data_IF_564551187602
#
_entry.id   IF_564551187602
#
_cell.length_a   1.000
_cell.length_b   1.000
_cell.length_c   1.000
_cell.angle_alpha   90.00
_cell.angle_beta   90.00
_cell.angle_gamma   90.00
#
_symmetry.space_group_name_H-M   'P 1'
#
loop_
_entity.id
_entity.type
_entity.pdbx_description
1 polymer ?
#
# COMPACT_ATOMS: atom_id res chain seq x y z
N UNK A 1 7.86 -0.23 12.22
CA UNK A 1 7.29 -1.17 11.84
C UNK A 1 7.87 -0.72 10.46
N UNK A 2 8.06 -1.94 9.46
CA UNK A 2 8.43 -1.87 8.03
C UNK A 2 6.87 -1.22 7.18
N UNK A 3 7.16 -0.28 6.34
CA UNK A 3 5.80 -0.12 5.43
C UNK A 3 5.94 -0.93 4.43
N UNK A 4 6.35 -2.01 3.65
CA UNK A 4 5.96 -2.88 2.85
C UNK A 4 5.14 -3.95 3.77
N UNK A 5 5.60 -4.39 5.25
CA UNK A 5 4.16 -5.24 5.85
C UNK A 5 3.37 -4.14 5.97
N UNK A 6 2.85 -3.00 6.50
CA UNK A 6 2.05 -2.56 6.62
C UNK A 6 1.35 -2.49 5.17
N UNK A 7 1.72 -1.84 4.60
CA UNK A 7 1.08 -2.22 2.86
C UNK A 7 0.03 -3.23 3.26
N UNK A 8 1.05 -4.64 3.22
CA UNK A 8 0.40 -6.06 2.81
C UNK A 8 -0.73 -6.05 3.69
N UNK A 9 -0.34 -5.61 5.28
CA UNK A 9 -1.31 -6.21 6.64
C UNK A 9 -2.59 -5.16 5.99
N UNK A 10 -2.88 -4.33 5.90
CA UNK A 10 -3.93 -3.21 5.38
C UNK A 10 -4.53 -3.66 3.98
N UNK A 11 -3.75 -3.95 2.79
CA UNK A 11 -4.50 -4.90 2.23
C UNK A 11 -5.35 -5.69 2.34
N UNK A 12 -5.04 -6.79 3.03
CA UNK A 12 -5.32 -7.88 3.53
C UNK A 12 -6.57 -7.34 4.19
N UNK A 13 -6.50 -6.93 4.95
CA UNK A 13 -7.79 -6.01 6.22
C UNK A 13 -8.93 -5.80 5.42
N UNK A 14 -8.51 -5.33 4.33
CA UNK A 14 -10.03 -4.91 3.66
C UNK A 14 -10.15 -5.45 2.60
N UNK A 15 -9.63 -7.27 2.61
CA UNK A 15 -10.14 -8.07 1.79
C UNK A 15 -10.00 -7.41 0.23
N UNK A 16 -8.67 -6.96 -0.01
CA UNK A 16 -8.61 -6.46 -1.33
C UNK A 16 -7.27 -7.37 -1.78
N UNK A 17 -6.63 -7.40 -3.21
CA UNK A 17 -6.30 -8.44 -4.10
C UNK A 17 -4.88 -7.51 -4.49
N UNK A 18 -3.81 -7.61 -4.70
CA UNK A 18 -2.72 -7.02 -5.40
C UNK A 18 -3.28 -6.16 -6.62
N UNK A 19 -3.71 -7.50 -7.74
CA UNK A 19 -4.62 -6.69 -8.74
C UNK A 19 -5.84 -5.64 -8.77
N UNK A 20 -6.30 -6.06 -7.75
CA UNK A 20 -7.19 -4.56 -7.45
C UNK A 20 -6.67 -3.31 -6.80
N UNK A 21 -5.89 -3.63 -5.81
CA UNK A 21 -4.88 -2.25 -5.66
C UNK A 21 -4.74 -1.57 -6.63
N UNK A 22 -3.92 -2.28 -7.93
CA UNK A 22 -2.68 -2.22 -8.47
C UNK A 22 -4.34 -1.20 -9.78
N UNK A 23 -5.00 -1.81 -9.91
CA UNK A 23 -6.34 -1.08 -10.83
C UNK A 23 -6.53 0.01 -9.75
N UNK A 24 -6.71 0.22 -8.90
CA UNK A 24 -7.45 1.13 -8.34
C UNK A 24 -6.33 2.59 -8.17
N UNK A 25 -5.01 2.13 -8.05
CA UNK A 25 -3.77 3.60 -8.32
C UNK A 25 -3.44 3.70 -9.85
N UNK A 26 -4.29 3.08 -10.97
CA UNK A 26 -3.97 2.58 -12.33
C UNK A 26 -1.74 2.49 -12.79
N UNK A 27 -1.56 1.69 -11.49
CA UNK A 27 0.05 0.79 -11.82
C UNK A 27 -0.42 -0.62 -12.24
N UNK A 28 0.81 -1.06 -12.04
CA UNK A 28 1.03 -2.52 -11.71
C UNK A 28 1.00 -3.52 -11.04
N UNK A 29 0.44 -4.65 -11.11
CA UNK A 29 0.38 -5.29 -9.87
C UNK A 29 1.68 -5.91 -9.74
N UNK A 30 2.55 -5.78 -10.35
CA UNK A 30 4.19 -5.76 -10.00
C UNK A 30 4.74 -4.89 -8.90
N UNK A 31 4.36 -3.83 -9.39
CA UNK A 31 4.63 -2.55 -8.50
C UNK A 31 4.04 -2.75 -7.05
N UNK A 32 2.60 -3.18 -6.84
CA UNK A 32 1.98 -3.47 -5.21
C UNK A 32 2.64 -4.75 -4.85
N UNK A 33 3.15 -5.64 -6.15
CA UNK A 33 4.36 -7.03 -5.13
C UNK A 33 5.36 -6.31 -4.81
N UNK A 34 6.42 -5.38 -5.50
CA UNK A 34 7.34 -4.91 -5.11
C UNK A 34 7.17 -4.23 -3.71
N UNK A 35 6.51 -3.11 -3.55
CA UNK A 35 5.76 -2.70 -2.21
C UNK A 35 6.22 -3.46 -0.89
N UNK A 36 4.93 -4.13 -1.19
CA UNK A 36 4.60 -5.59 -0.56
C UNK A 36 5.85 -6.44 0.40
N UNK A 37 6.79 -6.12 -0.83
CA UNK A 37 8.20 -7.63 -0.45
C UNK A 37 9.47 -6.34 -0.34
N UNK A 38 9.18 -5.69 0.20
CA UNK A 38 10.65 -3.97 0.26
C UNK A 38 11.12 -3.95 -1.12
N UNK A 39 10.73 -4.25 -1.96
CA UNK A 39 12.01 -4.27 -3.18
C UNK A 39 12.06 -2.88 -3.99
N UNK A 40 10.98 -2.37 -3.17
CA UNK A 40 10.84 -0.58 -3.79
C UNK A 40 9.89 0.33 -2.75
N UNK A 41 9.60 1.30 -2.92
CA UNK A 41 9.02 2.29 -1.78
C UNK A 41 7.85 3.02 -2.64
N UNK A 42 6.27 2.95 -2.73
CA UNK A 42 5.75 3.86 -3.50
C UNK A 42 6.04 5.37 -2.98
N UNK A 43 6.04 5.79 -4.05
CA UNK A 43 6.36 7.75 -3.90
C UNK A 43 4.73 8.33 -2.85
N UNK A 44 4.95 10.08 -2.90
CA UNK A 44 3.82 10.36 -1.68
C UNK A 44 2.28 10.15 -2.76
N UNK A 45 2.02 10.30 -3.26
CA UNK A 45 1.14 10.39 -4.58
C UNK A 45 0.19 9.21 -3.95
N UNK A 46 1.20 8.02 -4.60
CA UNK A 46 0.47 6.71 -4.28
C UNK A 46 0.36 6.30 -2.83
N UNK A 47 1.08 6.60 -2.16
CA UNK A 47 0.85 6.59 -0.50
C UNK A 47 -0.18 7.36 -0.04
N UNK A 48 -1.03 8.63 -0.41
CA UNK A 48 -1.90 9.01 -0.05
C UNK A 48 -3.37 8.41 -0.96
N UNK A 49 -3.37 7.67 -1.98
CA UNK A 49 -4.03 6.94 -2.17
C UNK A 49 -3.89 5.96 -1.82
N UNK A 50 -2.96 5.04 -1.50
CA UNK A 50 -2.96 4.13 -0.62
C UNK A 50 -3.67 4.49 0.76
N UNK A 51 -3.67 5.65 1.47
CA UNK A 51 -3.84 5.91 2.81
C UNK A 51 -5.60 5.87 2.94
N UNK A 52 -5.96 6.64 1.48
CA UNK A 52 -7.63 6.52 0.75
C UNK A 52 -7.95 5.26 0.95
N UNK A 53 -7.70 4.46 -0.12
CA UNK A 53 -8.17 3.13 -0.51
C UNK A 53 -8.01 1.95 0.81
N UNK A 54 -7.15 1.73 1.54
CA UNK A 54 -6.73 0.96 2.98
C UNK A 54 -7.97 1.72 4.34
N UNK A 55 -8.61 3.20 4.17
CA UNK A 55 -8.74 4.33 5.33
C UNK A 55 -8.16 3.72 6.67
N UNK A 56 -7.33 4.25 6.01
CA UNK A 56 -6.22 4.96 7.27
C UNK A 56 -5.41 6.11 6.83
N UNK A 57 -4.61 6.88 7.88
CA UNK A 57 -4.33 7.75 7.92
C UNK A 57 -3.04 7.62 7.50
N UNK A 58 -2.10 8.44 6.83
CA UNK A 58 -0.95 8.36 5.83
C UNK A 58 -0.37 8.02 7.03
N UNK A 59 0.10 8.81 8.72
CA UNK A 59 1.14 8.27 9.39
C UNK A 59 1.52 6.76 10.36
N UNK A 60 0.03 6.28 10.44
CA UNK A 60 -0.45 4.94 10.73
C UNK A 60 -0.08 3.95 9.17
N UNK A 61 0.07 4.70 7.98
CA UNK A 61 0.60 3.61 7.10
C UNK A 61 1.99 3.63 7.30
N UNK A 62 3.20 4.81 7.25
CA UNK A 62 3.93 4.54 7.38
C UNK A 62 4.99 4.57 8.78
N UNK A 63 4.32 3.86 9.60
CA UNK A 63 4.52 3.47 10.53
C UNK A 63 4.73 4.56 11.44
N UNK A 64 4.58 6.00 11.55
CA UNK A 64 4.95 6.96 12.65
C UNK A 64 3.43 7.06 13.85
N UNK A 65 3.88 6.81 14.67
CA UNK A 65 2.80 6.86 15.77
C UNK A 65 3.21 7.35 17.28
#
# INVERSE_FOLDING_TARGET
>A
MDISKLLKDYRKKNNLTQEYVAHQLNISRQAISAWENNLSCPDIENLLLLSDLYKVSLDKLVGKS
#
